data_IF_264953767855
#
_entry.id   IF_264953767855
#
_cell.length_a   1.000
_cell.length_b   1.000
_cell.length_c   1.000
_cell.angle_alpha   90.00
_cell.angle_beta   90.00
_cell.angle_gamma   90.00
#
_symmetry.space_group_name_H-M   'P 1'
#
loop_
_entity.id
_entity.type
_entity.pdbx_description
1 polymer ?
#
# COMPACT_ATOMS: atom_id res chain seq x y z
N UNK A 1 61.26 -34.36 49.38
CA UNK A 1 60.82 -33.27 49.19
C UNK A 1 59.84 -33.54 47.54
N UNK A 2 58.43 -33.33 47.38
CA UNK A 2 58.29 -34.06 46.43
C UNK A 2 57.59 -32.67 45.52
N UNK A 3 57.69 -32.62 44.30
CA UNK A 3 57.26 -31.23 43.05
C UNK A 3 55.27 -31.23 43.16
N UNK A 4 55.43 -29.49 43.78
CA UNK A 4 53.81 -28.93 43.38
C UNK A 4 53.65 -29.17 42.17
N UNK A 5 52.43 -29.91 41.86
CA UNK A 5 51.89 -29.89 40.62
C UNK A 5 50.72 -28.61 40.25
N UNK A 6 50.90 -27.93 39.66
CA UNK A 6 49.87 -26.74 39.17
C UNK A 6 49.23 -27.55 38.06
N UNK A 7 48.11 -27.49 38.85
CA UNK A 7 46.50 -27.42 37.96
C UNK A 7 46.58 -26.58 37.31
N UNK A 8 46.71 -26.27 35.88
CA UNK A 8 45.93 -25.48 35.20
C UNK A 8 45.09 -25.48 34.74
N UNK A 9 44.27 -24.89 35.35
CA UNK A 9 42.55 -24.95 35.03
C UNK A 9 42.28 -24.39 33.65
N UNK A 10 42.72 -24.78 32.21
CA UNK A 10 42.15 -24.48 30.93
C UNK A 10 40.67 -24.32 30.86
N UNK A 11 40.42 -23.39 31.09
CA UNK A 11 38.87 -23.01 30.89
C UNK A 11 38.64 -23.07 29.41
N UNK A 12 38.25 -24.09 28.55
CA UNK A 12 37.46 -23.90 27.70
C UNK A 12 37.13 -23.08 27.19
N UNK A 13 36.95 -22.24 26.24
CA UNK A 13 36.17 -20.74 25.80
C UNK A 13 35.84 -21.56 24.70
N UNK A 14 35.35 -23.03 24.66
CA UNK A 14 34.76 -23.16 23.38
C UNK A 14 33.67 -23.82 23.42
N UNK A 15 32.34 -22.75 24.41
CA UNK A 15 31.00 -23.33 23.69
C UNK A 15 30.22 -22.09 23.90
N UNK A 16 30.29 -21.49 22.58
CA UNK A 16 29.71 -20.24 22.40
C UNK A 16 29.41 -20.77 20.82
N UNK A 17 28.87 -22.13 20.26
CA UNK A 17 28.13 -22.37 19.03
C UNK A 17 26.69 -21.78 19.61
N UNK A 18 25.99 -21.38 18.49
CA UNK A 18 24.88 -20.51 18.38
C UNK A 18 24.30 -19.79 19.39
N UNK A 19 25.11 -18.58 20.22
CA UNK A 19 23.90 -17.43 19.73
C UNK A 19 23.14 -16.93 18.77
N UNK A 20 22.30 -17.97 18.00
CA UNK A 20 21.66 -17.61 16.95
C UNK A 20 21.36 -16.06 17.52
N UNK A 21 21.62 -15.39 16.26
CA UNK A 21 21.15 -13.36 16.78
C UNK A 21 19.51 -14.30 16.71
N UNK A 22 18.61 -14.09 17.47
CA UNK A 22 17.16 -14.33 17.81
C UNK A 22 16.83 -12.67 16.39
N UNK A 23 16.02 -13.71 15.36
CA UNK A 23 15.80 -12.53 14.16
C UNK A 23 14.97 -11.17 14.90
N UNK A 24 14.57 -10.56 13.77
CA UNK A 24 14.04 -8.92 13.86
C UNK A 24 12.24 -9.86 14.33
N UNK A 25 12.04 -10.92 14.22
CA UNK A 25 10.20 -11.22 14.38
C UNK A 25 10.62 -12.49 15.20
N UNK A 26 11.47 -13.34 15.55
CA UNK A 26 12.04 -14.22 16.83
C UNK A 26 10.56 -14.44 17.83
N UNK A 27 10.17 -15.81 18.23
CA UNK A 27 9.04 -15.53 18.90
C UNK A 27 7.57 -15.29 18.05
N UNK A 28 7.59 -14.53 16.88
CA UNK A 28 6.44 -14.65 15.99
C UNK A 28 6.25 -15.47 15.33
N UNK A 29 4.62 -15.97 15.90
CA UNK A 29 4.13 -17.40 15.12
C UNK A 29 2.83 -17.25 14.58
N UNK A 30 2.31 -16.11 14.57
CA UNK A 30 0.83 -16.08 14.61
C UNK A 30 0.66 -15.25 13.63
N UNK A 31 0.29 -15.73 12.06
CA UNK A 31 -0.24 -15.49 10.76
C UNK A 31 -0.97 -16.06 10.61
N UNK A 32 -1.95 -15.38 9.42
CA UNK A 32 -2.56 -15.76 8.69
C UNK A 32 -2.69 -15.05 7.14
N UNK A 33 -3.85 -15.68 6.04
CA UNK A 33 -3.66 -14.84 4.90
C UNK A 33 -4.94 -14.81 4.61
N UNK A 34 -5.45 -13.59 4.21
CA UNK A 34 -6.93 -13.07 3.59
C UNK A 34 -6.37 -13.16 2.26
N UNK A 35 -7.26 -14.38 1.41
CA UNK A 35 -7.01 -14.27 0.62
C UNK A 35 -8.28 -13.25 -0.65
N UNK A 36 -7.66 -13.06 -1.79
CA UNK A 36 -8.64 -12.16 -2.87
C UNK A 36 -9.39 -12.73 -2.94
N UNK A 37 -10.59 -12.07 -3.60
CA UNK A 37 -12.08 -12.48 -4.07
C UNK A 37 -11.76 -13.46 -5.18
N UNK A 38 -12.31 -14.36 -5.25
CA UNK A 38 -11.91 -15.34 -6.53
C UNK A 38 -11.09 -15.81 -7.00
N UNK A 39 -9.54 -15.60 -6.50
CA UNK A 39 -8.20 -16.39 -6.27
C UNK A 39 -8.04 -17.94 -5.96
N UNK A 40 -9.21 -18.76 -6.02
CA UNK A 40 -9.47 -19.73 -5.23
C UNK A 40 -7.77 -21.08 -5.74
N UNK A 41 -7.63 -20.72 -6.91
CA UNK A 41 -6.26 -21.36 -7.36
C UNK A 41 -5.49 -20.58 -8.62
N UNK A 42 -5.61 -19.28 -8.35
CA UNK A 42 -5.03 -18.79 -9.78
C UNK A 42 -4.45 -17.37 -9.17
N UNK A 43 -3.04 -17.07 -9.42
CA UNK A 43 -2.80 -15.64 -9.36
C UNK A 43 -4.04 -14.65 -9.49
N UNK A 44 -4.12 -13.11 -8.74
CA UNK A 44 -4.48 -11.99 -8.91
C UNK A 44 -4.13 -11.32 -9.92
N UNK A 45 -5.22 -11.11 -10.69
CA UNK A 45 -4.90 -10.25 -12.04
C UNK A 45 -5.07 -8.91 -11.30
N UNK A 46 -3.63 -8.53 -11.59
CA UNK A 46 -3.46 -6.86 -11.29
C UNK A 46 -4.17 -5.37 -12.29
N UNK A 47 -4.45 -6.16 -13.37
CA UNK A 47 -5.56 -5.29 -13.94
C UNK A 47 -6.69 -5.14 -13.78
N UNK A 48 -7.43 -6.15 -12.48
CA UNK A 48 -8.46 -5.86 -11.46
C UNK A 48 -8.51 -5.40 -10.08
N UNK A 49 -9.12 -4.80 -9.62
CA UNK A 49 -9.17 -4.10 -8.29
C UNK A 49 -9.01 -5.06 -7.02
N UNK A 50 -8.20 -5.08 -6.43
CA UNK A 50 -8.26 -6.39 -5.62
C UNK A 50 -9.28 -6.13 -4.76
N UNK A 51 -9.64 -7.22 -4.21
CA UNK A 51 -11.12 -7.32 -3.21
C UNK A 51 -10.99 -8.24 -2.27
N UNK A 52 -11.23 -7.78 -1.28
CA UNK A 52 -11.70 -9.09 0.05
C UNK A 52 -13.18 -9.03 0.78
N UNK A 53 -13.41 -10.52 0.66
CA UNK A 53 -14.54 -10.66 1.78
C UNK A 53 -14.60 -10.30 3.17
N UNK A 54 -15.07 -9.20 3.76
CA UNK A 54 -15.19 -8.37 4.83
C UNK A 54 -16.44 -8.55 5.86
N UNK A 55 -16.91 -8.71 6.74
CA UNK A 55 -18.10 -8.93 7.63
C UNK A 55 -17.77 -8.20 9.03
N UNK A 56 -18.95 -7.47 8.86
CA UNK A 56 -19.29 -6.54 9.94
C UNK A 56 -20.10 -6.94 11.28
N UNK A 57 -19.83 -6.53 12.10
CA UNK A 57 -21.02 -6.88 13.58
C UNK A 57 -21.17 -5.58 13.68
N UNK A 58 -22.31 -5.66 14.89
CA UNK A 58 -22.68 -4.33 15.92
C UNK A 58 -21.35 -4.47 16.69
N UNK A 59 -21.23 -3.39 17.93
CA UNK A 59 -20.54 -3.10 18.76
C UNK A 59 -20.09 -4.25 19.66
N UNK A 60 -21.60 -5.33 20.43
CA UNK A 60 -21.56 -5.65 21.19
C UNK A 60 -22.49 -7.41 20.65
N UNK A 61 -22.45 -7.27 19.60
CA UNK A 61 -22.62 -9.05 19.04
C UNK A 61 -21.55 -9.56 18.31
N UNK A 62 -21.45 -10.83 18.10
CA UNK A 62 -20.69 -11.29 17.56
C UNK A 62 -21.46 -11.65 16.22
N UNK A 63 -22.44 -11.63 16.46
CA UNK A 63 -23.42 -12.25 14.79
C UNK A 63 -23.09 -10.87 13.68
N UNK A 64 -22.30 -11.97 13.10
CA UNK A 64 -22.58 -10.64 11.23
C UNK A 64 -23.86 -10.49 10.80
N UNK A 65 -23.56 -9.53 9.99
CA UNK A 65 -24.31 -9.46 8.48
C UNK A 65 -24.60 -10.47 7.84
N UNK A 66 -25.44 -11.18 7.25
CA UNK A 66 -25.70 -12.67 6.90
C UNK A 66 -24.62 -13.33 5.76
N UNK A 67 -23.97 -12.21 5.19
CA UNK A 67 -22.90 -12.35 4.21
C UNK A 67 -22.06 -11.33 3.93
N UNK A 68 -20.81 -12.00 3.76
CA UNK A 68 -19.47 -11.05 3.29
C UNK A 68 -19.93 -9.61 2.38
N UNK A 69 -19.53 -8.35 2.55
CA UNK A 69 -19.12 -7.65 1.58
C UNK A 69 -18.10 -8.01 0.93
N UNK A 70 -17.77 -7.15 -0.73
CA UNK A 70 -16.67 -7.30 -0.87
C UNK A 70 -16.10 -5.71 -0.90
N UNK A 71 -14.73 -5.62 -0.31
CA UNK A 71 -14.14 -4.18 -0.09
C UNK A 71 -12.86 -4.24 -1.17
N UNK A 72 -12.66 -3.32 -1.47
CA UNK A 72 -11.49 -2.86 -2.30
C UNK A 72 -10.39 -2.73 -1.12
N UNK A 73 -9.24 -3.47 -1.61
CA UNK A 73 -8.15 -3.57 -0.78
C UNK A 73 -7.23 -2.25 -1.44
N UNK A 74 -6.96 -1.24 -0.35
CA UNK A 74 -6.36 0.49 -1.00
C UNK A 74 -5.22 0.56 -0.28
N UNK A 75 -3.87 0.97 -0.73
CA UNK A 75 -2.42 0.62 -0.14
C UNK A 75 -2.35 2.73 0.39
N UNK A 76 -2.91 3.22 -0.84
CA UNK A 76 -3.27 4.50 -0.82
C UNK A 76 -3.78 5.30 0.13
N UNK A 77 -4.68 4.46 1.45
CA UNK A 77 -5.74 5.21 1.87
C UNK A 77 -5.98 4.05 3.76
N UNK A 78 -6.37 4.86 4.40
CA UNK A 78 -6.30 4.05 5.33
C UNK A 78 -7.69 4.49 6.31
N UNK A 79 -7.58 2.84 6.74
CA UNK A 79 -9.38 3.08 7.38
C UNK A 79 -10.29 2.29 6.30
N UNK A 80 -11.28 1.76 6.95
CA UNK A 80 -12.75 1.40 5.99
C UNK A 80 -13.66 2.47 5.93
N UNK A 81 -14.14 2.64 4.54
CA UNK A 81 -15.32 3.64 4.38
C UNK A 81 -16.55 2.84 3.55
N UNK A 82 -17.36 2.68 4.42
CA UNK A 82 -18.51 1.93 4.19
C UNK A 82 -19.83 2.29 3.81
N UNK A 83 -20.90 2.28 3.15
CA UNK A 83 -22.26 2.29 3.28
C UNK A 83 -22.93 2.33 4.17
N UNK A 84 -23.63 3.60 4.95
CA UNK A 84 -24.33 3.43 6.18
C UNK A 84 -24.82 2.28 6.51
N UNK A 85 -25.74 1.92 5.83
CA UNK A 85 -26.46 0.63 5.59
C UNK A 85 -25.50 -0.90 5.29
N UNK A 86 -24.91 -1.51 4.88
CA UNK A 86 -23.41 -1.85 5.02
C UNK A 86 -23.31 -2.57 6.38
N UNK A 87 -22.83 -1.09 7.09
CA UNK A 87 -22.53 -1.93 8.49
C UNK A 87 -23.54 -1.07 9.74
N UNK A 88 -24.93 -1.43 9.22
CA UNK A 88 -26.10 -1.35 10.04
C UNK A 88 -26.50 -0.04 11.22
N UNK A 89 -25.65 1.34 10.85
CA UNK A 89 -25.43 2.22 11.24
C UNK A 89 -27.07 3.04 11.01
N UNK A 90 -27.70 2.72 12.00
CA UNK A 90 -29.12 3.53 11.73
C UNK A 90 -30.06 3.54 13.00
N UNK A 91 -29.19 3.73 14.39
CA UNK A 91 -29.22 3.91 15.64
C UNK A 91 -28.94 5.39 15.82
N UNK A 92 -29.86 6.01 16.41
CA UNK A 92 -30.14 7.80 16.87
C UNK A 92 -28.99 7.26 17.95
N UNK A 93 -29.14 6.61 19.05
CA UNK A 93 -27.93 6.26 19.81
C UNK A 93 -26.67 6.18 19.71
N UNK A 94 -26.48 5.56 18.02
CA UNK A 94 -25.24 5.30 18.38
C UNK A 94 -24.72 6.71 17.08
N UNK A 95 -25.43 7.49 16.74
CA UNK A 95 -25.25 8.56 15.92
C UNK A 95 -24.99 9.72 16.86
N UNK A 96 -25.65 9.67 18.54
CA UNK A 96 -24.93 10.32 19.33
C UNK A 96 -23.87 10.76 19.79
N UNK A 97 -23.46 9.16 19.83
CA UNK A 97 -21.78 8.72 20.30
C UNK A 97 -20.65 9.27 19.24
N UNK A 98 -21.05 9.16 18.30
CA UNK A 98 -20.50 8.34 17.03
C UNK A 98 -19.60 10.24 16.54
N UNK A 99 -18.31 9.99 16.43
CA UNK A 99 -17.78 11.38 15.88
C UNK A 99 -18.08 11.78 14.09
N UNK A 100 -18.31 12.84 13.98
CA UNK A 100 -18.43 12.87 12.42
C UNK A 100 -16.85 12.78 11.58
N UNK A 101 -16.93 11.94 10.79
CA UNK A 101 -15.99 11.41 10.11
C UNK A 101 -15.75 12.07 8.16
N UNK A 102 -14.74 11.90 7.72
CA UNK A 102 -14.52 12.80 6.23
C UNK A 102 -13.17 11.69 6.05
N UNK A 103 -13.28 11.61 4.61
CA UNK A 103 -12.32 10.96 3.89
C UNK A 103 -12.33 10.92 2.36
N UNK A 104 -11.53 12.51 2.22
CA UNK A 104 -10.64 13.04 1.13
C UNK A 104 -9.96 12.27 -0.24
N UNK A 105 -10.40 11.52 -0.84
CA UNK A 105 -9.25 10.26 -2.26
C UNK A 105 -9.16 11.46 -3.06
N UNK A 106 -7.75 12.20 -2.81
CA UNK A 106 -6.92 12.73 -4.06
C UNK A 106 -6.59 12.11 -5.44
N UNK A 107 -6.67 11.59 -5.37
CA UNK A 107 -6.56 9.79 -6.79
C UNK A 107 -7.69 10.26 -7.50
N UNK A 108 -9.22 10.59 -7.03
CA UNK A 108 -9.99 10.24 -7.28
C UNK A 108 -11.43 11.79 -7.46
N UNK A 109 -10.59 12.76 -6.53
CA UNK A 109 -11.22 14.03 -6.54
C UNK A 109 -12.83 13.61 -5.73
N UNK A 110 -12.76 12.34 -4.95
CA UNK A 110 -14.17 12.37 -3.97
C UNK A 110 -13.86 12.24 -2.79
N UNK A 111 -14.65 13.40 -2.12
CA UNK A 111 -15.03 13.20 -0.35
C UNK A 111 -15.97 12.55 -0.08
N UNK A 112 -15.88 11.64 1.12
CA UNK A 112 -16.68 10.92 1.80
C UNK A 112 -16.98 11.22 3.31
N UNK A 113 -18.39 11.58 3.47
CA UNK A 113 -18.64 12.27 4.37
C UNK A 113 -19.74 11.39 5.55
N UNK A 114 -19.42 11.22 6.86
CA UNK A 114 -20.44 10.20 7.56
C UNK A 114 -19.94 10.07 8.87
N UNK A 115 -20.47 8.79 9.53
CA UNK A 115 -19.66 8.80 11.31
C UNK A 115 -18.71 7.46 11.19
N UNK A 116 -17.80 8.24 11.96
CA UNK A 116 -16.97 6.54 12.76
C UNK A 116 -17.49 6.14 13.46
N UNK A 117 -17.68 5.04 13.16
CA UNK A 117 -17.98 4.24 13.89
C UNK A 117 -17.73 2.61 14.29
N UNK A 118 -17.50 1.83 15.94
CA UNK A 118 -17.08 1.20 16.23
C UNK A 118 -18.01 -0.25 15.56
N UNK A 119 -16.81 -1.21 15.04
CA UNK A 119 -17.13 -2.45 14.34
C UNK A 119 -16.15 -3.16 14.63
N UNK A 120 -16.74 -4.79 14.68
CA UNK A 120 -16.06 -5.97 14.45
C UNK A 120 -15.90 -5.68 13.16
N UNK A 121 -14.91 -6.67 12.75
CA UNK A 121 -14.28 -6.89 11.42
C UNK A 121 -13.59 -7.78 11.11
N UNK A 122 -14.38 -8.74 10.18
CA UNK A 122 -13.84 -10.19 10.52
C UNK A 122 -13.33 -10.63 8.66
N UNK A 123 -12.51 -11.77 8.67
CA UNK A 123 -12.04 -12.11 7.53
C UNK A 123 -11.93 -13.62 7.17
N UNK A 124 -12.11 -14.47 6.62
CA UNK A 124 -12.12 -15.27 6.85
C UNK A 124 -13.06 -15.95 7.53
N UNK A 125 -14.44 -15.35 7.81
CA UNK A 125 -14.49 -15.88 8.95
C UNK A 125 -15.84 -17.35 8.87
N UNK A 126 -15.51 -18.04 9.70
CA UNK A 126 -15.94 -19.49 10.35
C UNK A 126 -14.86 -20.53 9.78
N UNK A 127 -13.94 -19.75 9.31
CA UNK A 127 -12.59 -20.92 9.28
C UNK A 127 -11.66 -20.49 10.67
N UNK A 128 -11.80 -21.03 11.80
CA UNK A 128 -11.31 -21.05 12.94
C UNK A 128 -9.48 -21.11 12.67
N UNK A 129 -8.86 -21.58 11.41
CA UNK A 129 -7.45 -21.94 11.64
C UNK A 129 -7.18 -20.42 10.21
N UNK A 130 -7.79 -19.79 10.16
CA UNK A 130 -7.06 -18.59 8.78
C UNK A 130 -8.57 -17.43 9.84
N UNK A 131 -9.26 -17.54 10.77
CA UNK A 131 -9.73 -16.60 10.79
C UNK A 131 -9.50 -14.85 11.47
N UNK A 132 -9.30 -13.94 10.97
CA UNK A 132 -8.76 -12.78 11.38
C UNK A 132 -9.86 -12.10 12.18
N UNK A 133 -10.22 -11.27 13.04
CA UNK A 133 -11.01 -10.37 13.80
C UNK A 133 -10.44 -9.16 14.08
N UNK A 134 -10.75 -8.11 13.98
CA UNK A 134 -10.16 -6.74 14.37
C UNK A 134 -11.35 -5.91 14.76
N UNK A 135 -11.20 -4.90 16.03
CA UNK A 135 -12.42 -4.02 16.33
C UNK A 135 -11.86 -2.59 16.14
N UNK A 136 -12.59 -1.73 15.22
CA UNK A 136 -11.65 -1.01 14.37
C UNK A 136 -13.13 0.48 13.99
N UNK A 137 -12.65 1.61 13.92
CA UNK A 137 -13.72 2.39 13.70
C UNK A 137 -13.98 2.82 12.01
N UNK A 138 -14.65 2.31 11.45
CA UNK A 138 -15.80 2.14 10.41
C UNK A 138 -16.19 3.70 9.70
N UNK A 139 -15.65 4.42 8.74
CA UNK A 139 -16.72 5.23 8.18
C UNK A 139 -17.92 4.82 7.59
N UNK A 140 -19.19 4.57 8.45
CA UNK A 140 -20.23 5.03 7.56
C UNK A 140 -20.67 6.13 7.44
N UNK A 141 -20.71 6.03 5.68
CA UNK A 141 -20.52 7.45 5.31
C UNK A 141 -22.60 7.73 4.52
N UNK A 142 -22.51 8.73 5.21
CA UNK A 142 -24.18 9.08 4.78
C UNK A 142 -24.03 9.98 3.09
N UNK A 143 -23.08 10.93 2.84
CA UNK A 143 -22.87 11.60 1.54
C UNK A 143 -21.28 11.56 1.07
N UNK A 144 -21.47 11.16 -0.19
CA UNK A 144 -20.51 11.55 -1.58
C UNK A 144 -20.20 13.07 -2.22
N UNK A 145 -19.78 12.94 -2.36
CA UNK A 145 -18.79 14.56 -3.34
C UNK A 145 -18.09 14.05 -4.28
N UNK A 146 -18.67 14.44 -5.41
CA UNK A 146 -17.31 14.41 -6.36
C UNK A 146 -17.12 15.64 -7.09
N UNK A 147 -16.33 15.25 -8.07
CA UNK A 147 -15.67 16.39 -8.29
C UNK A 147 -14.78 17.54 -7.54
N UNK A 148 -14.33 17.20 -6.47
CA UNK A 148 -13.66 18.05 -5.16
C UNK A 148 -12.12 17.89 -5.13
N UNK A 149 -11.97 18.72 -6.34
CA UNK A 149 -10.62 18.86 -6.93
C UNK A 149 -9.95 19.32 -5.14
N UNK A 150 -10.18 20.31 -4.61
CA UNK A 150 -9.45 20.64 -3.45
C UNK A 150 -10.22 20.33 -2.05
N UNK A 151 -10.07 19.84 -1.32
CA UNK A 151 -10.65 19.75 0.29
C UNK A 151 -9.74 19.85 0.96
N UNK A 152 -10.00 20.89 2.11
CA UNK A 152 -8.78 20.91 3.48
C UNK A 152 -9.96 20.71 4.59
N UNK A 153 -9.73 20.46 5.41
CA UNK A 153 -10.11 19.64 6.86
C UNK A 153 -11.08 20.88 7.03
N UNK A 154 -10.27 22.02 6.93
CA UNK A 154 -11.39 23.18 8.05
C UNK A 154 -12.74 23.44 7.47
N UNK A 155 -12.64 23.17 5.88
CA UNK A 155 -14.35 23.04 4.96
C UNK A 155 -15.18 21.68 5.44
N UNK A 156 -14.72 20.89 6.44
CA UNK A 156 -15.56 19.99 7.00
C UNK A 156 -16.10 19.15 5.51
N UNK A 157 -17.92 19.04 5.83
CA UNK A 157 -18.54 18.15 4.95
C UNK A 157 -18.57 18.80 3.82
N UNK A 158 -17.71 20.00 3.65
CA UNK A 158 -18.22 20.53 2.28
C UNK A 158 -17.19 20.54 1.12
N UNK A 159 -17.32 20.81 -0.32
CA UNK A 159 -16.15 20.89 -1.13
C UNK A 159 -16.47 21.84 -2.26
N UNK A 160 -15.69 22.74 -2.28
CA UNK A 160 -16.60 23.82 -3.49
C UNK A 160 -16.28 23.28 -4.87
N UNK A 161 -17.45 23.52 -5.89
CA UNK A 161 -17.82 22.72 -7.22
C UNK A 161 -18.24 21.25 -7.01
N UNK A 162 -18.26 20.78 -5.94
CA UNK A 162 -18.16 19.53 -5.95
C UNK A 162 -20.17 18.99 -6.04
N UNK A 163 -20.57 17.75 -6.84
CA UNK A 163 -21.80 17.30 -6.71
C UNK A 163 -22.26 16.12 -5.84
N UNK A 164 -23.37 16.57 -5.10
CA UNK A 164 -23.74 15.23 -3.92
C UNK A 164 -24.51 14.14 -4.87
N UNK A 165 -23.50 12.95 -4.60
CA UNK A 165 -23.92 11.56 -5.24
C UNK A 165 -25.26 11.11 -4.24
N UNK A 166 -26.45 11.22 -5.11
CA UNK A 166 -27.89 10.90 -4.76
C UNK A 166 -28.46 9.86 -4.11
N UNK A 167 -27.02 8.59 -4.15
CA UNK A 167 -26.73 7.48 -3.80
C UNK A 167 -25.28 7.03 -3.17
N UNK A 168 -25.37 7.52 -2.18
CA UNK A 168 -23.89 7.57 -1.97
C UNK A 168 -23.11 6.47 -1.26
N UNK A 169 -22.71 5.25 -2.10
CA UNK A 169 -22.16 4.19 -2.12
C UNK A 169 -20.66 3.70 -2.20
N UNK A 170 -20.19 3.32 -1.49
CA UNK A 170 -18.72 3.16 -1.54
C UNK A 170 -18.30 1.91 -0.88
N UNK A 171 -17.05 1.09 -0.83
CA UNK A 171 -16.82 -0.19 -0.22
C UNK A 171 -15.41 0.04 -0.71
N UNK A 172 -14.85 0.33 0.18
CA UNK A 172 -12.89 0.57 0.08
C UNK A 172 -12.48 0.29 1.55
N UNK A 173 -11.87 -0.77 1.94
CA UNK A 173 -10.30 -0.61 2.84
C UNK A 173 -8.99 -0.38 2.64
N UNK A 174 -8.65 0.88 2.98
CA UNK A 174 -7.48 1.51 3.57
C UNK A 174 -6.63 0.69 4.23
N UNK A 175 -5.76 0.56 3.92
CA UNK A 175 -4.88 -0.49 4.54
C UNK A 175 -3.58 -0.24 4.90
N UNK A 176 -3.11 1.39 4.42
CA UNK A 176 -1.98 1.93 4.16
C UNK A 176 -1.35 2.50 5.69
N UNK A 177 -0.11 2.83 5.82
CA UNK A 177 0.44 3.36 7.39
C UNK A 177 0.00 4.05 8.04
N UNK A 178 -1.09 4.87 7.73
CA UNK A 178 -1.96 6.01 8.20
C UNK A 178 -1.08 7.00 7.32
N UNK A 179 -1.67 7.74 6.64
CA UNK A 179 -1.40 9.08 5.71
C UNK A 179 -2.50 10.21 6.32
N UNK A 180 -2.24 10.86 6.94
CA UNK A 180 -2.87 12.07 8.00
C UNK A 180 -2.55 13.53 7.21
N UNK A 181 -1.73 13.53 6.54
CA UNK A 181 -1.35 14.31 5.25
C UNK A 181 -2.13 14.09 3.81
N UNK A 182 -2.05 15.05 2.66
CA UNK A 182 -2.69 15.01 2.13
C UNK A 182 -3.89 14.57 2.09
N UNK A 183 -5.19 15.88 2.60
CA UNK A 183 -6.45 15.73 3.13
C UNK A 183 -6.96 14.77 3.50
N UNK A 184 -6.63 13.72 4.26
CA UNK A 184 -6.87 12.30 4.90
C UNK A 184 -6.41 12.65 5.94
N UNK A 185 -6.90 13.43 7.01
CA UNK A 185 -6.34 13.55 8.43
C UNK A 185 -6.74 12.49 9.74
N UNK A 186 -8.38 12.15 9.40
CA UNK A 186 -8.47 10.90 9.84
C UNK A 186 -8.45 9.61 9.28
N UNK A 187 -7.54 9.75 8.23
CA UNK A 187 -6.65 8.05 8.09
C UNK A 187 -5.49 7.62 8.85
N UNK A 188 -5.78 7.82 10.08
CA UNK A 188 -4.51 7.22 10.83
C UNK A 188 -4.35 5.97 11.25
N UNK A 189 -3.56 5.43 11.59
CA UNK A 189 -2.96 3.49 11.51
C UNK A 189 -4.06 2.70 12.81
N UNK A 190 -5.25 3.35 13.57
CA UNK A 190 -5.78 2.88 14.90
C UNK A 190 -7.11 2.51 13.75
N UNK A 191 -7.10 3.01 12.44
CA UNK A 191 -8.32 2.51 11.55
C UNK A 191 -8.10 1.60 10.97
N UNK A 192 -6.40 1.36 10.80
CA UNK A 192 -6.28 0.03 9.65
C UNK A 192 -6.97 -1.14 10.35
N UNK A 193 -7.40 -2.20 10.03
CA UNK A 193 -7.78 -3.33 10.33
C UNK A 193 -6.74 -4.29 10.77
N UNK A 194 -6.02 -4.39 9.41
CA UNK A 194 -4.71 -5.39 10.03
C UNK A 194 -3.92 -5.07 10.88
N UNK A 195 -4.30 -3.67 11.51
CA UNK A 195 -3.22 -3.44 12.67
C UNK A 195 -3.66 -3.17 14.13
N UNK A 196 -5.45 -3.36 14.20
CA UNK A 196 -6.12 -3.02 15.49
C UNK A 196 -6.56 -4.82 15.33
N UNK A 197 -5.63 -6.10 14.91
CA UNK A 197 -6.09 -7.67 14.59
C UNK A 197 -5.97 -7.56 16.31
N UNK A 198 -7.37 -8.58 16.69
CA UNK A 198 -7.09 -8.66 18.25
C UNK A 198 -7.17 -10.70 18.17
N UNK A 199 -7.55 -11.01 16.79
CA UNK A 199 -7.43 -12.82 16.85
C UNK A 199 -6.89 -12.59 15.31
N UNK A 200 -5.72 -13.73 14.98
CA UNK A 200 -5.22 -14.27 14.00
C UNK A 200 -5.26 -15.65 13.99
N UNK A 201 -5.90 -16.48 13.24
CA UNK A 201 -6.27 -17.95 13.26
C UNK A 201 -6.73 -18.62 14.26
N UNK A 202 -5.60 -19.56 14.64
CA UNK A 202 -5.57 -20.70 15.78
C UNK A 202 -4.50 -19.90 16.67
N UNK A 203 -3.69 -19.34 16.13
CA UNK A 203 -2.72 -18.31 17.28
C UNK A 203 -2.45 -18.12 18.35
N UNK A 204 -1.63 -17.86 19.22
CA UNK A 204 -1.79 -16.91 20.46
C UNK A 204 -1.54 -15.29 20.34
N UNK A 205 -2.69 -14.24 20.18
CA UNK A 205 -1.94 -13.61 19.50
C UNK A 205 -1.23 -12.38 20.43
N UNK A 206 -0.37 -13.14 21.41
CA UNK A 206 0.80 -12.68 21.69
C UNK A 206 1.80 -12.41 21.01
N UNK A 207 1.84 -13.69 20.21
CA UNK A 207 2.78 -14.16 19.00
C UNK A 207 2.59 -13.75 18.14
N UNK A 208 1.37 -12.52 18.10
CA UNK A 208 1.29 -11.58 16.70
C UNK A 208 1.91 -10.74 16.28
N UNK A 209 2.73 -10.65 15.74
CA UNK A 209 3.58 -9.05 14.99
C UNK A 209 2.92 -8.34 14.00
N UNK A 210 2.17 -7.36 14.11
CA UNK A 210 1.51 -6.92 13.25
C UNK A 210 2.36 -6.19 12.03
N UNK A 211 1.46 -6.57 10.76
CA UNK A 211 2.50 -6.14 9.55
C UNK A 211 1.84 -6.85 8.41
N UNK A 212 2.17 -6.96 7.22
CA UNK A 212 1.19 -7.78 5.91
C UNK A 212 2.50 -7.44 5.04
N UNK A 213 2.22 -8.33 4.13
CA UNK A 213 2.36 -8.95 2.66
C UNK A 213 1.76 -9.35 2.00
N UNK A 214 1.64 -8.05 0.83
CA UNK A 214 0.67 -8.57 -0.51
C UNK A 214 1.66 -9.01 -1.28
N UNK A 215 0.41 -10.23 -1.51
CA UNK A 215 0.82 -10.87 -2.72
C UNK A 215 0.19 -11.26 -4.06
N UNK A 216 0.10 -11.59 -4.82
CA UNK A 216 -0.59 -12.40 -6.06
C UNK A 216 -2.26 -13.34 -5.36
N UNK A 217 -2.07 -13.81 -3.96
CA UNK A 217 -3.39 -14.87 -3.28
C UNK A 217 -3.69 -14.11 -2.53
N UNK A 218 -2.98 -13.12 -1.78
CA UNK A 218 -3.86 -12.18 -0.96
C UNK A 218 -2.83 -11.21 0.05
N UNK A 219 -3.76 -11.05 1.41
CA UNK A 219 -3.10 -10.08 2.39
C UNK A 219 -1.83 -11.21 3.54
N UNK A 220 -1.01 -11.60 3.28
CA UNK A 220 -0.48 -12.42 4.43
C UNK A 220 -0.09 -11.47 5.70
N UNK A 221 -1.10 -11.65 6.79
CA UNK A 221 -1.29 -11.04 7.76
C UNK A 221 -0.42 -11.75 9.05
N UNK A 222 0.27 -10.58 9.64
CA UNK A 222 1.51 -11.14 10.42
C UNK A 222 3.09 -11.19 10.19
N UNK A 223 4.13 -10.71 10.54
CA UNK A 223 5.06 -10.97 10.40
C UNK A 223 5.93 -12.34 11.37
N UNK A 224 6.65 -13.00 10.44
CA UNK A 224 7.84 -13.70 11.07
C UNK A 224 9.17 -13.81 10.46
N UNK A 225 10.28 -14.56 10.99
CA UNK A 225 11.39 -14.91 10.22
C UNK A 225 11.23 -15.31 9.02
N UNK A 226 9.93 -15.79 8.97
CA UNK A 226 10.11 -16.67 7.44
C UNK A 226 9.65 -15.83 6.31
N UNK A 227 8.75 -15.02 6.53
CA UNK A 227 7.86 -13.98 5.77
C UNK A 227 8.85 -12.74 5.41
N UNK A 228 9.54 -12.73 6.25
CA UNK A 228 10.05 -11.67 6.44
C UNK A 228 11.86 -11.81 7.29
N UNK A 229 12.35 -12.20 6.19
CA UNK A 229 13.92 -12.91 6.55
C UNK A 229 14.71 -11.77 6.31
N UNK A 230 16.12 -11.31 7.06
CA UNK A 230 16.46 -10.70 6.89
C UNK A 230 17.27 -9.92 5.31
N UNK A 231 16.79 -8.59 5.45
CA UNK A 231 17.41 -8.14 3.75
C UNK A 231 18.47 -8.68 3.40
N UNK A 232 19.09 -8.86 2.47
CA UNK A 232 19.91 -9.31 1.82
C UNK A 232 20.68 -7.97 1.50
N UNK A 233 22.22 -7.84 1.15
CA UNK A 233 23.28 -6.93 1.11
C UNK A 233 22.67 -5.83 0.12
N UNK A 234 22.92 -4.72 -0.03
CA UNK A 234 22.32 -3.96 -1.26
C UNK A 234 23.48 -4.49 -2.51
N UNK A 235 22.30 -4.76 -3.32
CA UNK A 235 23.02 -5.30 -4.99
C UNK A 235 22.82 -6.88 -4.95
N UNK A 236 21.63 -7.70 -3.89
CA UNK A 236 21.53 -8.74 -4.04
C UNK A 236 19.74 -8.58 -4.71
N UNK A 237 19.81 -9.57 -5.86
CA UNK A 237 18.28 -10.11 -6.15
C UNK A 237 17.28 -10.45 -5.11
N UNK A 238 17.68 -10.00 -4.57
CA UNK A 238 16.33 -9.93 -2.64
C UNK A 238 15.58 -9.12 -2.79
N UNK A 239 14.44 -9.42 -1.17
CA UNK A 239 13.66 -8.23 -1.00
C UNK A 239 14.33 -6.66 -0.74
N UNK A 240 13.91 -5.69 -1.06
CA UNK A 240 14.29 -4.42 -0.79
C UNK A 240 13.85 -4.29 0.40
N UNK A 241 14.34 -3.55 1.63
CA UNK A 241 13.84 -2.72 2.31
C UNK A 241 13.95 -1.59 2.79
N UNK A 242 13.34 -0.85 2.46
CA UNK A 242 13.28 1.12 2.70
C UNK A 242 12.57 0.82 3.98
N UNK A 243 13.46 2.04 4.74
CA UNK A 243 13.36 2.81 5.68
C UNK A 243 11.95 3.92 5.64
N UNK A 244 10.55 3.79 6.04
CA UNK A 244 9.94 4.77 5.92
C UNK A 244 10.41 6.31 6.66
N UNK A 245 9.98 7.12 6.14
CA UNK A 245 9.80 8.31 6.70
C UNK A 245 8.72 8.74 7.85
N UNK A 246 9.33 9.19 8.81
CA UNK A 246 8.04 9.42 9.84
C UNK A 246 7.52 10.84 8.93
N UNK A 247 5.93 11.09 9.14
CA UNK A 247 5.20 11.72 8.18
C UNK A 247 5.55 13.02 8.97
N UNK A 248 5.72 13.73 7.19
CA UNK A 248 6.31 15.29 7.63
C UNK A 248 5.08 16.33 8.32
N UNK A 249 3.87 15.83 8.52
CA UNK A 249 3.03 16.51 8.89
C UNK A 249 2.87 15.98 10.57
N UNK A 250 3.18 14.79 11.25
CA UNK A 250 3.13 14.66 12.44
C UNK A 250 3.54 15.22 13.46
N UNK A 251 3.04 15.74 14.35
CA UNK A 251 3.89 16.77 15.17
C UNK A 251 4.35 16.05 15.99
N UNK A 252 5.59 16.20 16.20
CA UNK A 252 6.55 15.93 17.07
C UNK A 252 6.35 16.02 18.32
N UNK A 253 5.30 16.77 18.47
CA UNK A 253 4.56 16.53 20.00
C UNK A 253 3.74 16.18 20.40
N UNK A 254 3.24 15.52 19.11
CA UNK A 254 1.93 14.94 19.55
C UNK A 254 2.47 13.23 20.10
N UNK A 255 1.18 13.11 21.43
CA UNK A 255 1.13 12.10 22.56
C UNK A 255 1.65 10.38 20.99
N UNK A 256 2.73 9.95 21.49
CA UNK A 256 2.94 8.92 20.57
C UNK A 256 1.57 8.01 21.07
N UNK A 257 0.82 7.24 20.14
CA UNK A 257 0.00 6.83 20.08
C UNK A 257 -0.02 5.26 21.09
N UNK A 258 -1.54 5.61 22.01
CA UNK A 258 -1.44 5.21 23.28
C UNK A 258 -1.55 3.32 23.13
N UNK A 259 -1.39 2.87 22.33
CA UNK A 259 -0.94 1.40 21.09
C UNK A 259 -0.22 1.36 20.63
N UNK A 260 1.07 0.68 21.43
CA UNK A 260 2.30 0.35 20.46
C UNK A 260 2.00 -0.32 19.15
N UNK A 261 3.11 0.07 18.83
CA UNK A 261 3.21 -0.03 17.46
C UNK A 261 2.25 0.83 16.07
N UNK A 262 1.79 1.66 16.39
CA UNK A 262 0.42 2.49 15.80
C UNK A 262 1.64 4.28 15.25
N UNK A 263 2.50 4.01 14.88
CA UNK A 263 2.82 5.56 14.40
C UNK A 263 2.66 5.45 12.37
N UNK A 264 2.03 6.97 12.20
CA UNK A 264 1.85 7.37 11.08
C UNK A 264 3.38 7.02 10.35
N UNK A 265 3.62 6.60 9.48
CA UNK A 265 4.70 6.16 9.05
C UNK A 265 4.14 7.06 7.70
N UNK A 266 5.15 8.00 7.39
CA UNK A 266 5.38 8.30 5.41
C UNK A 266 5.32 7.36 4.26
N UNK A 267 5.15 8.09 3.28
CA UNK A 267 5.77 7.04 2.20
C UNK A 267 7.00 7.11 1.71
N UNK A 268 7.00 5.85 1.22
CA UNK A 268 8.35 5.03 0.87
C UNK A 268 9.06 5.96 0.37
N UNK A 269 10.35 6.93 0.80
CA UNK A 269 11.18 8.19 0.04
C UNK A 269 12.21 7.50 -0.91
N UNK A 270 12.04 8.18 -1.83
CA UNK A 270 12.82 8.22 -3.50
C UNK A 270 12.99 9.51 -4.35
N UNK A 271 13.06 8.90 -5.18
CA UNK A 271 13.10 10.05 -6.36
C UNK A 271 12.38 9.79 -7.99
N UNK A 272 12.09 10.64 -8.51
CA UNK A 272 11.37 10.59 -9.82
C UNK A 272 12.08 10.89 -10.66
N UNK A 273 12.80 10.46 -12.01
CA UNK A 273 13.13 11.13 -13.24
C UNK A 273 12.51 10.88 -14.17
N UNK A 274 11.94 11.74 -15.01
CA UNK A 274 11.44 11.96 -16.30
C UNK A 274 12.26 12.51 -17.52
N UNK A 275 12.39 11.25 -18.34
CA UNK A 275 13.45 11.73 -19.34
C UNK A 275 12.44 12.08 -20.90
N UNK A 276 12.57 13.32 -21.35
CA UNK A 276 12.15 13.27 -23.02
C UNK A 276 12.75 12.19 -23.93
N UNK A 277 11.67 11.47 -25.10
CA UNK A 277 12.32 11.00 -26.25
C UNK A 277 13.82 11.34 -26.74
N UNK A 278 13.45 12.54 -26.29
CA UNK A 278 14.93 13.20 -27.14
C UNK A 278 15.96 13.31 -26.66
N UNK A 279 16.21 13.17 -25.42
CA UNK A 279 16.68 13.71 -24.48
C UNK A 279 17.97 12.43 -24.35
N UNK A 280 19.48 12.52 -24.56
CA UNK A 280 20.25 11.54 -24.74
C UNK A 280 21.25 11.23 -23.20
N UNK A 281 20.90 12.33 -22.52
CA UNK A 281 21.64 12.81 -21.02
C UNK A 281 20.03 12.61 -19.84
N UNK A 282 20.63 11.67 -19.10
CA UNK A 282 19.94 11.44 -18.02
C UNK A 282 19.32 12.45 -17.37
N UNK A 283 18.13 12.71 -17.39
CA UNK A 283 17.48 14.01 -16.54
C UNK A 283 17.85 13.77 -14.55
N UNK A 284 18.14 14.86 -13.76
CA UNK A 284 18.39 14.91 -12.79
C UNK A 284 17.23 14.17 -12.06
N UNK A 285 17.56 12.77 -11.06
CA UNK A 285 16.45 12.67 -10.08
C UNK A 285 15.88 13.10 -8.98
N UNK A 286 14.73 13.91 -9.10
CA UNK A 286 13.53 14.68 -8.18
C UNK A 286 13.75 14.38 -7.05
N UNK A 287 13.77 14.25 -6.15
CA UNK A 287 13.82 13.59 -4.64
C UNK A 287 11.82 13.68 -4.48
N UNK A 288 11.09 12.39 -4.22
CA UNK A 288 9.98 12.42 -4.41
C UNK A 288 9.91 11.39 -3.09
N UNK A 289 8.62 11.52 -2.19
CA UNK A 289 7.33 10.70 -1.59
C UNK A 289 7.05 9.35 -2.80
N UNK A 290 7.19 8.21 -2.93
CA UNK A 290 6.73 6.86 -3.80
C UNK A 290 5.62 6.45 -2.61
N UNK A 291 4.21 5.99 -3.39
CA UNK A 291 3.12 5.72 -3.11
C UNK A 291 2.97 4.50 -4.39
N UNK A 292 2.81 3.08 -3.53
CA UNK A 292 1.97 2.17 -4.32
C UNK A 292 0.99 1.68 -3.91
N UNK A 293 0.13 2.11 -4.50
CA UNK A 293 -1.49 2.43 -4.82
C UNK A 293 -2.21 1.28 -5.20
N UNK A 294 -2.56 0.37 -4.64
CA UNK A 294 -3.70 -0.33 -5.14
C UNK A 294 -5.10 -0.31 -5.61
N UNK A 295 -5.44 1.12 -4.85
CA UNK A 295 -6.53 1.91 -5.00
C UNK A 295 -6.67 2.73 -6.08
N UNK A 296 -5.58 3.08 -6.69
CA UNK A 296 -5.42 3.68 -8.08
C UNK A 296 -5.95 2.70 -9.41
N UNK A 297 -6.76 3.54 -10.61
CA UNK A 297 -7.14 2.52 -11.37
C UNK A 297 -5.73 1.66 -11.99
N UNK A 298 -5.67 0.47 -12.60
CA UNK A 298 -4.57 -0.56 -12.89
C UNK A 298 -3.96 0.79 -13.96
N UNK A 299 -4.01 1.48 -15.33
CA UNK A 299 -3.94 1.78 -15.74
C UNK A 299 -3.18 3.09 -16.28
N UNK A 300 -3.25 3.35 -14.53
CA UNK A 300 -2.94 4.90 -14.24
C UNK A 300 -1.94 5.28 -13.46
N UNK A 301 -0.69 6.02 -13.55
CA UNK A 301 0.29 6.96 -12.42
C UNK A 301 -0.10 8.01 -12.41
N UNK A 302 0.47 8.52 -11.63
CA UNK A 302 0.45 10.22 -11.30
C UNK A 302 1.50 10.40 -10.77
N UNK A 303 1.71 11.61 -11.20
CA UNK A 303 3.68 12.40 -10.54
C UNK A 303 3.68 13.89 -10.56
N UNK A 304 3.94 14.42 -9.12
CA UNK A 304 3.82 15.67 -9.10
C UNK A 304 5.24 15.74 -8.68
N UNK A 305 5.78 16.86 -9.51
CA UNK A 305 6.96 17.53 -9.39
C UNK A 305 6.77 18.91 -9.57
N UNK A 306 8.35 19.46 -9.41
CA UNK A 306 8.60 21.12 -9.52
C UNK A 306 8.14 21.98 -10.54
N UNK A 307 7.08 22.84 -10.94
CA UNK A 307 6.48 23.81 -12.00
C UNK A 307 8.06 23.36 -12.98
N UNK A 308 9.11 23.92 -12.54
CA UNK A 308 10.25 23.62 -13.69
C UNK A 308 10.80 22.56 -14.17
N UNK A 309 10.78 21.26 -13.35
CA UNK A 309 10.63 19.91 -14.31
C UNK A 309 9.30 19.92 -15.40
N UNK A 310 8.14 20.08 -14.69
CA UNK A 310 7.13 20.23 -15.36
C UNK A 310 7.05 21.16 -16.63
N UNK A 311 7.68 21.88 -16.57
CA UNK A 311 7.74 23.04 -18.06
C UNK A 311 8.37 22.47 -19.34
N UNK A 312 9.37 21.43 -19.15
CA UNK A 312 10.53 20.65 -19.83
C UNK A 312 9.95 19.55 -20.17
N UNK A 313 8.65 19.27 -19.88
CA UNK A 313 8.02 17.98 -20.23
C UNK A 313 7.01 18.01 -21.71
N UNK A 314 7.22 16.82 -22.49
CA UNK A 314 6.00 16.94 -23.80
C UNK A 314 4.84 16.46 -23.29
N UNK A 315 3.80 17.04 -23.09
CA UNK A 315 2.00 16.29 -23.06
C UNK A 315 0.91 16.90 -23.94
N UNK A 316 0.19 15.99 -23.67
CA UNK A 316 -1.36 15.46 -23.88
C UNK A 316 -1.87 16.64 -23.25
N UNK A 317 -3.03 17.27 -23.77
CA UNK A 317 -3.37 17.95 -22.86
C UNK A 317 -2.97 18.74 -21.57
N UNK A 318 -3.79 19.14 -20.68
CA UNK A 318 -3.01 20.04 -19.29
C UNK A 318 -1.79 19.00 -18.49
N UNK A 319 -1.91 17.61 -18.49
CA UNK A 319 -1.17 16.44 -17.66
C UNK A 319 -1.08 15.38 -18.27
N UNK A 320 -1.19 14.78 -19.37
CA UNK A 320 -0.69 13.54 -19.92
C UNK A 320 0.55 13.44 -20.45
N UNK A 321 1.41 12.47 -19.88
CA UNK A 321 2.72 12.62 -21.29
C UNK A 321 2.58 12.06 -22.20
N UNK A 322 3.12 12.74 -23.21
CA UNK A 322 3.04 12.10 -24.40
C UNK A 322 4.07 10.86 -24.31
N UNK A 323 3.76 10.25 -25.66
CA UNK A 323 4.46 8.64 -25.47
C UNK A 323 6.13 8.91 -26.23
N UNK A 324 6.76 8.06 -25.53
CA UNK A 324 8.36 7.97 -25.44
C UNK A 324 9.19 7.97 -24.22
N UNK A 325 8.44 9.06 -23.45
CA UNK A 325 9.23 9.36 -22.42
C UNK A 325 9.33 7.95 -21.72
N UNK A 326 10.39 8.00 -21.09
CA UNK A 326 10.89 7.38 -19.81
C UNK A 326 10.63 7.94 -18.58
N UNK A 327 9.77 6.87 -17.64
CA UNK A 327 9.29 7.33 -16.40
C UNK A 327 10.28 6.38 -15.57
N UNK A 328 11.25 6.84 -14.25
CA UNK A 328 12.61 6.19 -13.53
C UNK A 328 11.58 6.70 -12.03
N UNK A 329 11.62 5.31 -11.22
CA UNK A 329 11.07 5.77 -9.92
C UNK A 329 12.00 5.02 -9.56
N UNK A 330 12.88 5.40 -8.18
CA UNK A 330 13.38 4.73 -7.33
C UNK A 330 13.20 5.21 -5.87
N UNK A 331 13.27 4.00 -5.19
CA UNK A 331 12.94 4.02 -3.63
C UNK A 331 14.29 4.14 -2.96
N UNK A 332 14.21 4.57 -1.28
CA UNK A 332 14.79 4.38 -0.61
C UNK A 332 16.54 5.53 -0.60
N UNK A 333 16.90 5.33 -0.03
CA UNK A 333 18.08 6.63 0.24
C UNK A 333 19.53 5.72 -0.65
N UNK A 334 19.21 4.95 -0.65
CA UNK A 334 20.27 4.24 -1.91
C UNK A 334 19.69 4.24 -3.42
N UNK A 335 18.44 4.76 -3.87
CA UNK A 335 18.26 5.22 -5.27
C UNK A 335 18.45 3.89 -5.88
N UNK A 336 17.27 2.74 -5.49
CA UNK A 336 17.31 1.71 -6.14
C UNK A 336 16.18 1.33 -7.18
N UNK A 337 16.27 1.59 -8.48
CA UNK A 337 15.17 1.64 -9.52
C UNK A 337 14.18 0.69 -8.84
N UNK A 338 13.09 0.82 -8.34
CA UNK A 338 11.90 0.26 -8.14
C UNK A 338 11.04 -0.33 -9.67
N UNK A 339 11.19 1.28 -10.07
CA UNK A 339 10.33 0.86 -11.40
C UNK A 339 10.62 1.81 -12.78
N UNK A 340 10.71 1.67 -13.67
CA UNK A 340 11.39 2.20 -14.84
C UNK A 340 10.52 1.76 -15.81
N UNK A 341 9.97 2.47 -16.44
CA UNK A 341 8.96 2.74 -17.75
C UNK A 341 9.21 3.48 -18.66
N UNK A 342 8.98 2.50 -19.81
CA UNK A 342 9.22 3.57 -20.87
C UNK A 342 7.49 4.00 -21.18
N UNK A 343 7.15 5.17 -21.29
CA UNK A 343 5.58 5.69 -21.53
C UNK A 343 5.30 5.41 -23.19
N UNK A 344 4.76 4.24 -23.77
CA UNK A 344 4.43 4.18 -25.08
C UNK A 344 2.77 4.62 -25.70
N UNK A 345 2.70 4.86 -26.69
CA UNK A 345 1.58 5.23 -27.70
C UNK A 345 0.58 3.52 -27.21
N UNK A 346 -0.18 3.38 -27.20
CA UNK A 346 -1.10 2.44 -27.46
C UNK A 346 -0.84 1.36 -28.67
N UNK A 347 -0.30 1.89 -29.50
CA UNK A 347 0.43 0.88 -31.22
C UNK A 347 1.94 0.52 -31.30
N UNK A 348 2.31 1.28 -30.67
CA UNK A 348 4.47 1.13 -30.46
C UNK A 348 4.00 -0.39 -29.39
N UNK A 349 5.05 -1.65 -30.23
CA UNK A 349 5.38 -2.93 -29.60
C UNK A 349 6.32 -2.28 -28.36
N UNK A 350 5.84 -2.41 -27.41
CA UNK A 350 6.49 -2.59 -26.08
C UNK A 350 7.49 -3.14 -26.14
N UNK A 351 8.80 -2.51 -25.76
CA UNK A 351 10.46 -3.31 -25.60
C UNK A 351 10.46 -3.38 -24.10
N UNK A 352 10.94 -4.24 -23.17
CA UNK A 352 11.50 -3.87 -21.81
C UNK A 352 10.70 -4.55 -20.54
N UNK A 353 9.52 -4.14 -20.66
CA UNK A 353 8.59 -4.64 -19.15
C UNK A 353 6.94 -4.37 -19.47
N UNK A 354 6.92 -5.10 -20.38
CA UNK A 354 4.97 -4.73 -20.83
C UNK A 354 4.06 -5.07 -20.04
N UNK A 355 4.60 -5.51 -18.47
CA UNK A 355 3.36 -6.11 -17.53
C UNK A 355 3.37 -4.75 -16.66
N UNK A 356 4.04 -4.22 -16.08
CA UNK A 356 4.32 -2.87 -15.16
C UNK A 356 4.00 -1.24 -15.95
N UNK A 357 4.07 -1.40 -17.19
CA UNK A 357 3.77 0.03 -17.58
C UNK A 357 2.28 0.25 -17.70
N UNK A 358 2.08 1.47 -17.19
CA UNK A 358 0.31 2.49 -17.03
C UNK A 358 0.06 2.78 -18.61
N UNK A 359 -0.83 2.29 -18.76
CA UNK A 359 -1.79 3.17 -20.36
C UNK A 359 -1.13 4.62 -20.27
N UNK A 360 -1.11 4.99 -18.82
CA UNK A 360 -0.87 6.86 -19.22
C UNK A 360 -0.69 7.25 -17.78
N UNK A 361 0.59 8.02 -17.90
CA UNK A 361 1.51 8.60 -16.77
C UNK A 361 0.64 10.09 -16.95
N UNK A 362 0.00 10.88 -15.55
CA UNK A 362 -0.70 12.30 -15.28
C UNK A 362 0.87 12.81 -15.00
N UNK A 363 1.62 13.56 -15.12
CA UNK A 363 2.43 14.66 -14.44
C UNK A 363 1.57 15.83 -14.44
N UNK A 364 1.72 16.37 -12.87
CA UNK A 364 1.38 17.56 -12.52
C UNK A 364 2.47 18.53 -12.18
N UNK A 365 2.33 19.89 -12.43
CA UNK A 365 3.11 20.98 -11.38
C UNK A 365 2.46 20.77 -9.95
N UNK A 366 3.16 20.92 -9.19
CA UNK A 366 2.88 21.47 -7.85
C UNK A 366 3.19 22.63 -7.71
N UNK A 367 1.78 23.44 -7.80
CA UNK A 367 1.93 25.45 -7.49
C UNK A 367 1.43 25.26 -6.17
N UNK A 368 2.93 26.03 -5.61
CA UNK A 368 2.58 26.88 -4.40
C UNK A 368 1.89 27.49 -4.50
N UNK A 369 1.01 28.00 -4.97
CA UNK A 369 -0.19 29.13 -5.05
C UNK A 369 -1.59 28.10 -4.38
N UNK A 370 -1.96 27.01 -5.19
CA UNK A 370 -2.90 26.22 -4.53
C UNK A 370 -2.20 25.34 -3.20
N UNK A 371 -1.50 24.92 -3.06
CA UNK A 371 -0.83 24.02 -2.02
C UNK A 371 0.36 25.41 -1.16
N UNK A 372 -0.03 25.80 0.12
CA UNK A 372 0.93 26.76 0.68
C UNK A 372 0.98 26.00 2.19
N UNK A 373 2.12 25.16 2.51
CA UNK A 373 3.54 25.65 1.60
C UNK A 373 3.12 24.23 0.41
N UNK A 374 4.60 24.51 -0.72
CA UNK A 374 3.85 23.53 -1.59
C UNK A 374 4.25 22.31 -0.99
N UNK A 375 3.46 21.06 -1.97
CA UNK A 375 3.52 19.63 -1.56
C UNK A 375 5.22 19.47 -2.08
N UNK A 376 5.65 18.35 -0.96
CA UNK A 376 6.55 17.39 -1.78
C UNK A 376 6.47 16.90 -2.47
N UNK A 377 7.58 16.51 -3.45
CA UNK A 377 7.08 15.90 -4.48
C UNK A 377 6.88 14.45 -4.48
N UNK A 378 6.27 13.94 -5.47
CA UNK A 378 5.46 12.39 -5.13
C UNK A 378 5.10 12.03 -6.34
N UNK A 379 5.16 10.57 -6.11
CA UNK A 379 4.68 9.63 -7.11
C UNK A 379 3.88 8.73 -6.57
N UNK A 380 2.82 8.52 -7.62
CA UNK A 380 1.39 7.49 -7.47
C UNK A 380 1.61 6.26 -8.30
N UNK A 381 2.54 5.28 -8.28
CA UNK A 381 2.97 4.52 -9.19
C UNK A 381 1.89 3.51 -9.38
N UNK A 382 0.81 3.90 -8.59
CA UNK A 382 -0.70 3.15 -9.18
C UNK A 382 -0.58 1.17 -8.67
N UNK A 383 -1.36 0.89 -9.47
CA UNK A 383 -1.53 -0.74 -9.43
C UNK A 383 -0.62 -1.47 -10.33
N UNK A 384 -0.46 -1.59 -11.18
CA UNK A 384 0.38 -1.90 -12.10
C UNK A 384 1.46 -2.77 -11.77
N UNK A 385 2.25 -1.62 -10.76
CA UNK A 385 3.36 -2.44 -10.64
C UNK A 385 3.44 -3.60 -9.46
N UNK A 386 2.14 -4.33 -9.10
CA UNK A 386 2.27 -5.42 -8.17
C UNK A 386 1.89 -6.58 -9.19
N UNK A 387 2.12 -6.35 -10.25
CA UNK A 387 2.18 -7.22 -11.27
C UNK A 387 3.45 -7.99 -11.25
N UNK A 388 4.38 -7.18 -10.76
CA UNK A 388 5.86 -7.96 -10.78
C UNK A 388 6.14 -8.23 -9.30
N UNK A 389 5.76 -7.11 -8.26
CA UNK A 389 6.02 -7.16 -7.10
C UNK A 389 5.60 -7.39 -5.94
N UNK A 390 5.87 -7.91 -4.78
CA UNK A 390 4.69 -8.18 -3.74
C UNK A 390 5.59 -7.13 -2.74
N UNK A 391 4.62 -6.71 -1.91
CA UNK A 391 5.08 -5.29 -0.93
C UNK A 391 4.49 -5.49 0.37
N UNK A 392 5.09 -5.55 1.54
CA UNK A 392 5.47 -5.59 2.96
C UNK A 392 4.89 -4.39 3.57
N UNK A 393 4.74 -4.37 4.71
CA UNK A 393 4.76 -3.35 5.57
C UNK A 393 5.38 -4.26 7.49
N UNK A 394 6.42 -3.53 7.91
CA UNK A 394 6.43 -3.41 9.03
C UNK A 394 6.10 -2.23 9.87
N UNK A 395 4.88 -2.53 10.72
CA UNK A 395 4.39 -0.97 11.53
C UNK A 395 5.56 -0.82 12.91
N UNK A 396 6.10 -1.21 13.28
CA UNK A 396 6.78 -1.64 14.20
C UNK A 396 7.91 -0.91 14.41
N UNK A 397 8.73 -1.38 13.07
CA UNK A 397 9.98 -0.39 12.54
C UNK A 397 9.99 0.47 11.88
N UNK A 398 8.83 0.50 10.94
CA UNK A 398 8.71 1.75 9.57
C UNK A 398 9.20 1.29 8.87
N UNK A 399 9.24 -0.08 8.29
CA UNK A 399 10.11 -0.55 7.16
C UNK A 399 8.90 -0.84 5.89
N UNK A 400 9.18 -0.47 5.14
CA UNK A 400 8.42 -1.18 3.47
C UNK A 400 9.45 -2.32 3.01
N UNK A 401 8.65 -3.24 2.38
CA UNK A 401 9.62 -4.13 1.68
C UNK A 401 9.07 -4.68 0.28
N UNK A 402 9.75 -4.48 -0.94
CA UNK A 402 9.58 -4.82 -1.85
C UNK A 402 10.04 -6.23 -2.36
N UNK A 403 9.13 -6.96 -2.85
CA UNK A 403 10.04 -8.44 -3.00
C UNK A 403 9.72 -8.15 -4.47
N UNK A 404 10.55 -8.72 -5.43
CA UNK A 404 10.84 -8.83 -6.88
C UNK A 404 9.87 -10.25 -6.95
N UNK A 405 8.93 -10.42 -7.77
CA UNK A 405 7.88 -11.83 -7.84
C UNK A 405 9.12 -12.63 -8.11
N UNK A 406 9.26 -14.18 -7.48
CA UNK A 406 9.85 -15.26 -8.10
C UNK A 406 9.78 -15.89 -9.09
N UNK A 407 8.51 -15.48 -10.12
CA UNK A 407 8.04 -16.16 -11.51
C UNK A 407 8.86 -15.39 -12.73
N UNK A 408 10.04 -14.65 -12.03
CA UNK A 408 10.59 -13.88 -13.16
C UNK A 408 12.24 -14.23 -12.72
N UNK A 409 12.60 -14.73 -12.11
CA UNK A 409 13.85 -16.13 -12.14
C UNK A 409 14.24 -16.07 -13.07
N UNK A 410 15.33 -16.16 -13.47
CA UNK A 410 15.55 -16.97 -14.98
C UNK A 410 15.38 -18.20 -14.82
N UNK A 411 14.33 -19.04 -15.44
CA UNK A 411 13.87 -20.38 -15.97
C UNK A 411 12.85 -20.72 -15.40
N UNK A 412 12.23 -19.92 -14.37
CA UNK A 412 10.68 -20.50 -13.75
C UNK A 412 9.87 -20.02 -15.50
N UNK A 413 9.22 -21.53 -15.91
CA UNK A 413 7.92 -21.00 -16.56
C UNK A 413 7.36 -19.58 -16.16
N UNK A 414 7.04 -19.11 -17.06
CA UNK A 414 5.76 -17.80 -16.81
C UNK A 414 4.66 -18.68 -16.96
N UNK A 415 3.81 -18.50 -16.26
CA UNK A 415 2.22 -18.71 -16.98
C UNK A 415 2.03 -17.16 -17.70
N UNK A 416 1.81 -17.45 -19.00
CA UNK A 416 2.38 -16.03 -19.69
C UNK A 416 0.61 -15.62 -19.40
N UNK A 417 0.59 -14.36 -19.09
CA UNK A 417 -0.27 -13.60 -19.12
C UNK A 417 -0.95 -13.62 -20.66
N UNK A 418 -2.70 -14.11 -20.32
CA UNK A 418 -3.50 -14.49 -21.14
C UNK A 418 -3.48 -12.62 -22.22
N UNK A 419 -2.96 -11.80 -22.02
CA UNK A 419 -2.65 -10.56 -22.30
C UNK A 419 -0.76 -10.32 -23.07
N UNK A 420 -0.64 -11.34 -23.10
CA UNK A 420 1.11 -11.76 -23.73
C UNK A 420 1.01 -12.62 -24.09
N UNK A 421 0.40 -13.26 -25.54
CA UNK A 421 0.23 -14.20 -26.21
C UNK A 421 1.72 -13.80 -27.30
N UNK A 422 2.60 -14.39 -26.60
CA UNK A 422 3.46 -14.85 -27.72
C UNK A 422 5.41 -14.66 -26.87
N UNK A 423 5.56 -16.05 -26.45
CA UNK A 423 6.65 -16.47 -25.84
C UNK A 423 8.20 -15.86 -26.54
N UNK A 424 9.03 -15.31 -25.67
CA UNK A 424 10.22 -14.22 -25.99
C UNK A 424 10.92 -15.14 -26.99
N UNK A 425 10.82 -15.00 -28.17
CA UNK A 425 11.51 -15.62 -29.44
C UNK A 425 11.55 -14.47 -29.89
N UNK A 426 12.36 -13.16 -29.69
CA UNK A 426 12.93 -11.84 -30.84
C UNK A 426 12.09 -11.57 -31.88
N UNK A 427 11.10 -10.95 -31.67
CA UNK A 427 9.93 -10.54 -32.75
C UNK A 427 8.63 -11.03 -32.12
N UNK A 428 8.08 -10.00 -30.95
CA UNK A 428 6.86 -10.46 -30.36
C UNK A 428 6.03 -9.16 -30.98
N UNK A 429 4.85 -8.79 -32.09
CA UNK A 429 3.53 -8.13 -32.26
C UNK A 429 2.68 -8.11 -31.41
N UNK A 430 2.46 -7.45 -30.16
CA UNK A 430 1.65 -7.30 -29.53
C UNK A 430 0.31 -6.98 -30.39
N UNK A 431 -0.82 -8.08 -30.30
CA UNK A 431 -2.16 -8.07 -30.97
C UNK A 431 -2.82 -6.64 -30.44
N UNK A 432 -3.01 -5.79 -31.66
CA UNK A 432 -3.83 -4.50 -31.62
C UNK A 432 -5.07 -5.10 -30.75
N UNK A 433 -5.69 -4.26 -29.50
CA UNK A 433 -6.66 -4.45 -29.19
C UNK A 433 -7.41 -3.96 -30.27
N UNK A 434 -8.43 -4.32 -30.79
CA UNK A 434 -10.02 -4.20 -31.96
C UNK A 434 -10.56 -3.05 -30.83
N UNK A 435 -11.35 -2.20 -31.04
CA UNK A 435 -11.67 -1.18 -30.45
C UNK A 435 -13.18 -1.22 -30.04
#
# INVERSE_FOLDING_TARGET
MLPRRVTGLAISLLALPYLALAGDYDGCTTVSQIPWLNTANDPWDWGLSPRVAVWFTKRDTDVPARLPLEYQVDTGSCGIIATKDDVKFDDLTEKITANIGYQWLSSSEILYTGWWVWRWVWFNKGDPAKEVKSYVQVLAIDQKLTKCEHWDPSQGASCTGSTPDPNPKTQLMGISWGRMYDGQPQGDPTRNPLLQVKKAGSGDINHFCPGWILDSYGINLGLDNTRWPPGGPPGSEGPIEVKLGTDPGADPAAPPSPVPYHYAWGEIPGCVQVQNPTDTSPEPCVEASILLDTGMNPDKASIRLPQSNVNTLSRTGSHELNPGHTVTVKVGNRGWTLWQIETYTNNDTPFYNCDITPEKTTVYADDPMYHSPARFPFANVGRHAYRRMDTGFDPRRGRARIIPHPLLQPGVPQKLDPYCVGGCGMGCACRACSP
#
